data_IF_867451764954
#
_entry.id   IF_867451764954
#
_cell.length_a   1.000
_cell.length_b   1.000
_cell.length_c   1.000
_cell.angle_alpha   90.00
_cell.angle_beta   90.00
_cell.angle_gamma   90.00
#
_symmetry.space_group_name_H-M   'P 1'
#
loop_
_entity.id
_entity.type
_entity.pdbx_description
1 polymer ?
#
# COMPACT_ATOMS: atom_id res chain seq x y z
N UNK A 1 -14.99 17.64 12.63
CA UNK A 1 -15.72 16.29 11.93
C UNK A 1 -14.82 15.34 12.90
N UNK A 2 -14.92 14.59 13.98
CA UNK A 2 -14.53 13.99 14.80
C UNK A 2 -14.12 12.51 13.89
N UNK A 3 -13.21 11.87 13.81
CA UNK A 3 -11.91 10.58 13.55
C UNK A 3 -13.44 9.58 14.07
N UNK A 4 -13.07 8.79 13.56
CA UNK A 4 -14.34 7.06 13.80
C UNK A 4 -13.40 6.34 14.20
N UNK A 5 -13.17 5.64 14.93
CA UNK A 5 -12.31 3.52 15.18
C UNK A 5 -12.68 3.34 13.94
N UNK A 6 -11.74 2.53 13.46
CA UNK A 6 -12.04 1.87 12.54
C UNK A 6 -11.32 0.44 12.75
N UNK A 7 -11.83 -0.53 12.49
CA UNK A 7 -11.48 -2.37 12.78
C UNK A 7 -12.26 -2.77 11.19
N UNK A 8 -10.64 -3.13 10.80
CA UNK A 8 -11.02 -3.78 9.20
C UNK A 8 -9.83 -5.14 9.43
N UNK A 9 -9.88 -5.83 8.46
CA UNK A 9 -8.94 -7.19 8.11
C UNK A 9 -8.44 -6.27 6.77
N UNK A 10 -7.08 -6.29 7.11
CA UNK A 10 -5.79 -5.78 6.75
C UNK A 10 -5.99 -6.46 4.92
N UNK A 11 -5.23 -5.60 4.36
CA UNK A 11 -5.55 -6.09 2.76
C UNK A 11 -3.94 -5.09 2.07
N UNK A 12 -3.51 -5.95 1.29
CA UNK A 12 -1.73 -4.80 1.04
C UNK A 12 -2.80 -3.90 -0.08
N UNK A 13 -1.68 -2.43 0.38
CA UNK A 13 -1.22 -1.07 -0.53
C UNK A 13 -0.67 -1.79 -1.48
N UNK A 14 -1.33 -1.27 -2.80
CA UNK A 14 -0.84 -1.29 -4.33
C UNK A 14 -0.82 0.00 -5.20
N UNK A 15 0.33 0.34 -5.64
CA UNK A 15 0.67 1.93 -6.11
C UNK A 15 1.43 1.10 -7.26
N UNK A 16 0.47 2.24 -8.48
CA UNK A 16 1.54 1.91 -9.62
C UNK A 16 1.83 3.81 -10.07
N UNK A 17 3.08 3.81 -10.49
CA UNK A 17 3.49 4.63 -11.36
C UNK A 17 4.28 4.32 -12.71
N UNK A 18 3.71 5.25 -13.70
CA UNK A 18 4.35 4.86 -14.82
C UNK A 18 4.12 2.80 -15.22
N UNK A 19 5.45 2.63 -15.52
CA UNK A 19 5.52 1.00 -15.70
C UNK A 19 5.88 0.39 -14.64
N UNK A 20 5.31 0.95 -13.53
CA UNK A 20 6.19 0.24 -11.98
C UNK A 20 5.01 0.11 -11.25
N UNK A 21 5.32 -1.10 -10.34
CA UNK A 21 4.03 -1.53 -9.61
C UNK A 21 4.76 -1.77 -8.00
N UNK A 22 3.78 -0.92 -6.87
CA UNK A 22 4.77 -1.94 -5.48
C UNK A 22 3.87 -2.15 -4.88
N UNK A 23 3.78 -3.21 -4.11
CA UNK A 23 2.87 -3.33 -3.14
C UNK A 23 3.32 -3.72 -1.65
N UNK A 24 2.36 -3.09 -0.90
CA UNK A 24 3.20 -2.85 0.54
C UNK A 24 2.32 -3.55 1.95
N UNK A 25 2.83 -3.82 3.01
CA UNK A 25 2.20 -4.49 3.70
C UNK A 25 2.58 -5.52 4.71
N UNK A 26 1.18 -6.50 5.07
CA UNK A 26 1.42 -8.02 5.72
C UNK A 26 2.28 -8.66 5.01
N UNK A 27 3.03 -9.56 5.48
CA UNK A 27 4.16 -10.10 4.93
C UNK A 27 3.65 -11.39 4.27
N UNK A 28 2.11 -11.74 4.67
CA UNK A 28 1.69 -12.71 3.98
C UNK A 28 1.01 -12.42 2.68
N UNK A 29 0.50 -11.22 2.59
CA UNK A 29 0.16 -10.97 1.30
C UNK A 29 1.40 -10.79 -0.04
N UNK A 30 1.99 -10.10 0.76
CA UNK A 30 3.43 -9.82 0.25
C UNK A 30 4.24 -11.20 -0.47
N UNK A 31 3.74 -12.34 0.09
CA UNK A 31 4.75 -13.36 -0.06
C UNK A 31 3.64 -14.46 -1.03
N UNK A 32 2.13 -13.58 -1.41
CA UNK A 32 1.52 -14.17 -2.26
C UNK A 32 1.84 -13.67 -3.71
N UNK A 33 1.72 -12.10 -3.17
CA UNK A 33 2.15 -11.66 -4.78
C UNK A 33 3.23 -11.96 -5.33
N UNK A 34 4.26 -11.65 -4.55
CA UNK A 34 5.57 -12.05 -4.80
C UNK A 34 5.77 -13.18 -5.67
N UNK A 35 5.14 -14.78 -4.90
CA UNK A 35 4.79 -16.09 -5.48
C UNK A 35 4.03 -16.05 -7.12
N UNK A 36 3.18 -15.28 -6.89
CA UNK A 36 2.30 -15.42 -8.14
C UNK A 36 3.20 -14.45 -9.58
N UNK A 37 4.13 -13.32 -9.20
CA UNK A 37 4.28 -12.97 -10.16
C UNK A 37 6.02 -14.01 -10.48
N UNK A 38 6.06 -14.57 -9.62
CA UNK A 38 7.91 -15.35 -10.25
C UNK A 38 6.60 -16.28 -10.98
N UNK A 39 5.97 -16.86 -10.69
CA UNK A 39 5.40 -17.98 -11.62
C UNK A 39 4.85 -17.67 -12.77
N UNK A 40 4.34 -16.20 -13.28
CA UNK A 40 3.95 -15.77 -14.08
C UNK A 40 5.56 -15.23 -15.28
N UNK A 41 6.55 -15.39 -14.24
CA UNK A 41 8.02 -15.07 -15.25
C UNK A 41 8.67 -14.10 -15.06
N UNK A 42 8.19 -13.16 -14.06
CA UNK A 42 8.83 -11.73 -13.46
C UNK A 42 9.39 -11.83 -12.56
N UNK A 43 10.37 -11.09 -12.51
CA UNK A 43 11.41 -10.87 -11.31
C UNK A 43 11.25 -9.61 -9.99
N UNK A 44 10.05 -10.01 -9.42
CA UNK A 44 9.84 -8.69 -8.11
C UNK A 44 10.77 -8.59 -7.76
N UNK A 45 11.28 -7.43 -7.07
CA UNK A 45 11.94 -6.41 -6.03
C UNK A 45 11.23 -6.62 -5.03
N UNK A 46 12.25 -7.58 -3.56
CA UNK A 46 11.57 -7.57 -2.82
C UNK A 46 12.54 -6.89 -1.50
N UNK A 47 12.12 -6.13 -0.62
CA UNK A 47 13.10 -5.46 0.35
C UNK A 47 12.49 -5.80 1.93
N UNK A 48 13.07 -5.47 3.08
CA UNK A 48 12.42 -6.32 4.51
C UNK A 48 13.08 -4.64 5.01
N UNK A 49 12.67 -4.97 6.20
CA UNK A 49 12.65 -3.74 7.49
C UNK A 49 13.50 -3.97 7.89
N UNK A 50 14.57 -4.80 8.15
CA UNK A 50 16.35 -4.68 8.34
C UNK A 50 17.14 -5.26 7.24
N UNK A 51 17.77 -4.17 6.82
CA UNK A 51 18.88 -4.37 6.08
C UNK A 51 20.03 -4.65 6.38
N UNK A 52 19.71 -4.30 8.20
CA UNK A 52 21.68 -4.40 8.96
C UNK A 52 21.39 -5.85 8.93
N UNK A 53 20.52 -6.53 9.69
CA UNK A 53 20.09 -7.99 10.07
C UNK A 53 20.33 -8.99 8.59
N UNK A 54 20.04 -8.50 7.54
CA UNK A 54 20.38 -9.34 6.07
C UNK A 54 21.96 -9.04 5.43
N UNK A 55 22.90 -7.97 5.82
CA UNK A 55 24.12 -7.60 5.68
C UNK A 55 24.55 -8.42 6.61
N UNK A 56 24.38 -8.93 7.87
CA UNK A 56 24.65 -9.65 8.70
C UNK A 56 24.86 -11.28 8.40
N UNK A 57 23.77 -11.43 7.75
CA UNK A 57 23.79 -12.62 7.32
C UNK A 57 24.01 -13.23 6.12
N UNK A 58 24.81 -12.57 5.15
CA UNK A 58 25.64 -12.49 3.93
C UNK A 58 27.12 -13.09 4.47
N UNK A 59 27.16 -12.30 5.88
CA UNK A 59 28.38 -12.42 5.95
C UNK A 59 28.83 -13.69 6.86
N UNK A 60 27.41 -14.57 7.77
CA UNK A 60 27.42 -15.76 8.25
C UNK A 60 27.15 -17.07 7.48
N UNK A 61 27.20 -17.32 6.46
CA UNK A 61 27.36 -18.25 5.17
C UNK A 61 28.67 -18.92 5.21
N UNK A 62 29.67 -18.08 5.26
CA UNK A 62 30.82 -19.16 5.35
C UNK A 62 30.71 -20.58 5.98
N UNK A 63 30.18 -20.58 6.86
CA UNK A 63 30.43 -21.19 8.33
C UNK A 63 28.94 -21.94 8.90
N UNK A 64 29.08 -22.97 8.48
CA UNK A 64 27.63 -24.15 9.30
C UNK A 64 26.05 -24.09 8.60
N UNK A 65 25.71 -24.78 8.34
CA UNK A 65 24.19 -25.47 7.66
C UNK A 65 23.62 -26.25 8.88
N UNK A 66 22.84 -25.75 9.60
CA UNK A 66 21.93 -26.34 9.72
C UNK A 66 20.01 -25.04 9.58
N UNK A 67 20.72 -23.80 9.82
CA UNK A 67 19.95 -22.95 10.51
C UNK A 67 19.32 -22.09 9.06
N UNK A 68 18.96 -22.73 7.72
CA UNK A 68 18.61 -21.95 6.84
C UNK A 68 16.87 -22.15 6.46
N UNK A 69 16.12 -22.93 7.23
CA UNK A 69 15.31 -22.96 7.22
C UNK A 69 14.57 -22.07 7.83
N UNK A 70 14.94 -21.96 9.05
CA UNK A 70 14.22 -20.78 10.34
C UNK A 70 14.25 -19.40 9.41
N UNK A 71 15.74 -19.39 8.80
CA UNK A 71 16.09 -18.04 8.42
C UNK A 71 15.15 -17.87 7.10
N UNK A 72 15.22 -18.84 6.43
CA UNK A 72 14.22 -18.60 5.23
C UNK A 72 12.59 -17.87 5.55
N UNK A 73 12.05 -18.52 6.62
CA UNK A 73 10.74 -18.59 7.23
C UNK A 73 10.58 -16.89 8.01
N UNK A 74 11.92 -16.48 8.53
CA UNK A 74 12.09 -15.50 9.43
C UNK A 74 12.31 -14.38 8.11
N UNK A 75 12.81 -14.39 7.02
CA UNK A 75 12.55 -13.89 6.16
C UNK A 75 11.38 -12.74 5.30
N UNK A 76 10.59 -13.94 5.44
CA UNK A 76 9.31 -14.58 4.72
C UNK A 76 8.52 -13.00 5.92
N UNK A 77 8.70 -13.36 6.82
CA UNK A 77 7.73 -12.61 8.01
C UNK A 77 8.67 -11.03 8.31
N UNK A 78 9.63 -10.75 7.61
CA UNK A 78 10.08 -9.19 7.70
C UNK A 78 10.78 -8.55 6.25
N UNK A 79 9.24 -8.98 5.16
CA UNK A 79 9.13 -8.46 4.04
C UNK A 79 8.36 -7.28 4.51
N UNK A 80 8.87 -6.52 3.75
CA UNK A 80 7.97 -4.56 3.72
C UNK A 80 7.34 -4.40 2.54
N UNK A 81 7.36 -4.54 1.26
CA UNK A 81 7.61 -4.37 0.09
C UNK A 81 7.95 -5.39 -0.92
N UNK A 82 7.01 -5.36 -2.15
CA UNK A 82 6.95 -5.96 -3.75
C UNK A 82 7.04 -5.10 -4.34
N UNK A 83 8.09 -4.69 -5.38
CA UNK A 83 8.01 -3.90 -6.30
C UNK A 83 8.03 -4.60 -7.78
N UNK A 84 7.75 -4.42 -9.07
CA UNK A 84 7.53 -5.10 -10.15
C UNK A 84 7.77 -3.81 -11.27
N UNK A 85 8.44 -4.39 -12.24
CA UNK A 85 8.49 -3.26 -13.95
C UNK A 85 7.31 -4.07 -14.62
N UNK A 86 5.90 -3.60 -14.21
CA UNK A 86 4.69 -3.98 -14.63
C UNK A 86 4.07 -2.62 -14.50
N UNK A 87 2.59 -2.01 -15.26
CA UNK A 87 1.90 -0.95 -15.63
C UNK A 87 0.53 -1.83 -14.81
N UNK A 88 -0.24 -0.91 -14.24
CA UNK A 88 -1.35 -1.24 -13.53
C UNK A 88 -1.84 -2.64 -13.97
N UNK A 89 -3.06 -2.89 -15.51
CA UNK A 89 -3.13 -3.76 -15.98
C UNK A 89 -2.06 -5.16 -16.22
N UNK A 90 -1.03 -5.06 -16.53
CA UNK A 90 0.00 -6.49 -16.49
C UNK A 90 0.02 -6.53 -15.36
N UNK A 91 -0.25 -5.83 -14.08
CA UNK A 91 0.46 -6.39 -12.67
C UNK A 91 -0.89 -7.17 -12.44
N UNK A 92 -1.97 -6.73 -12.35
CA UNK A 92 -3.33 -7.37 -12.05
C UNK A 92 -3.45 -8.45 -13.12
N UNK A 93 -3.36 -8.46 -14.42
CA UNK A 93 -3.25 -9.34 -15.26
C UNK A 93 -2.75 -10.87 -14.29
N UNK A 94 -1.09 -10.23 -14.06
CA UNK A 94 -0.60 -11.74 -13.89
C UNK A 94 -0.86 -11.88 -12.16
N UNK A 95 -1.73 -11.13 -11.33
CA UNK A 95 -1.81 -11.17 -10.49
C UNK A 95 -3.13 -12.30 -10.56
N UNK A 96 -3.90 -12.64 -11.57
CA UNK A 96 -5.58 -13.06 -11.66
C UNK A 96 -5.33 -13.91 -12.53
N UNK A 97 -4.58 -14.41 -13.43
CA UNK A 97 -4.40 -15.01 -14.66
C UNK A 97 -4.18 -16.12 -13.67
N UNK A 98 -3.30 -16.47 -12.81
CA UNK A 98 -3.36 -18.22 -12.10
C UNK A 98 -4.92 -18.47 -11.76
N UNK A 99 -5.48 -17.88 -11.63
CA UNK A 99 -6.96 -18.03 -10.94
C UNK A 99 -7.62 -18.38 -12.07
N UNK A 100 -7.36 -18.67 -12.90
CA UNK A 100 -7.63 -19.12 -14.62
C UNK A 100 -7.07 -20.25 -14.83
N UNK A 101 -5.86 -20.47 -14.70
CA UNK A 101 -4.68 -21.58 -14.79
C UNK A 101 -5.65 -23.06 -13.90
N UNK A 102 -6.58 -22.57 -13.35
CA UNK A 102 -6.88 -23.90 -12.02
C UNK A 102 -7.91 -24.35 -12.85
N UNK A 103 -9.12 -23.82 -13.78
CA UNK A 103 -9.97 -24.13 -14.41
C UNK A 103 -10.01 -25.33 -15.29
N UNK A 104 -10.45 -25.90 -15.47
CA UNK A 104 -11.40 -26.69 -16.21
C UNK A 104 -12.06 -25.74 -17.35
N UNK A 105 -11.80 -25.70 -18.80
CA UNK A 105 -13.00 -25.09 -19.07
C UNK A 105 -14.03 -26.11 -19.04
N UNK A 106 -15.26 -25.61 -19.04
CA UNK A 106 -16.27 -26.35 -19.49
C UNK A 106 -17.43 -26.98 -20.80
N UNK A 107 -17.56 -28.37 -20.42
CA UNK A 107 -18.04 -29.07 -21.83
C UNK A 107 -18.82 -28.31 -22.47
N UNK A 108 -19.37 -28.19 -23.74
CA UNK A 108 -20.43 -27.97 -24.35
C UNK A 108 -21.55 -27.87 -23.56
N UNK A 109 -22.36 -27.12 -23.36
CA UNK A 109 -23.60 -26.93 -22.78
C UNK A 109 -23.43 -27.07 -21.03
N UNK A 110 -22.34 -26.82 -20.70
CA UNK A 110 -22.23 -26.64 -18.78
C UNK A 110 -21.98 -25.89 -18.65
N UNK A 111 -22.49 -24.98 -17.27
CA UNK A 111 -22.11 -23.77 -16.91
C UNK A 111 -20.82 -23.22 -16.75
N UNK A 112 -21.01 -22.49 -17.12
CA UNK A 112 -19.50 -21.56 -16.61
C UNK A 112 -19.49 -21.10 -15.67
N UNK A 113 -18.37 -21.25 -14.74
CA UNK A 113 -18.36 -21.32 -13.15
C UNK A 113 -16.78 -20.20 -13.15
N UNK A 114 -16.98 -18.71 -12.75
CA UNK A 114 -15.69 -18.02 -12.78
C UNK A 114 -15.17 -18.50 -11.56
N UNK A 115 -13.91 -18.82 -11.36
CA UNK A 115 -13.46 -18.63 -10.01
C UNK A 115 -13.03 -17.90 -9.46
N UNK A 116 -13.55 -17.95 -7.51
CA UNK A 116 -13.55 -16.83 -6.68
C UNK A 116 -12.65 -16.32 -6.96
N UNK A 117 -12.59 -14.89 -6.65
CA UNK A 117 -10.79 -13.98 -6.91
C UNK A 117 -10.77 -14.15 -4.66
N UNK A 118 -9.92 -14.50 -4.25
CA UNK A 118 -9.77 -14.04 -3.09
C UNK A 118 -10.09 -12.98 -2.55
N UNK A 119 -10.60 -12.75 -1.40
CA UNK A 119 -11.01 -12.20 -0.69
C UNK A 119 -10.00 -10.62 -0.16
N UNK A 120 -8.73 -11.24 -0.20
CA UNK A 120 -7.82 -9.63 0.23
C UNK A 120 -7.34 -9.15 -1.59
N UNK A 121 -7.81 -10.01 -2.71
CA UNK A 121 -7.22 -9.31 -3.92
C UNK A 121 -8.67 -8.59 -4.76
N UNK A 122 -9.73 -9.08 -3.54
CA UNK A 122 -11.08 -8.09 -4.17
C UNK A 122 -11.11 -6.87 -3.29
N UNK A 123 -10.39 -6.73 -1.69
CA UNK A 123 -10.20 -5.85 -0.80
C UNK A 123 -8.66 -5.09 -1.29
N UNK A 124 -8.27 -5.38 -2.05
CA UNK A 124 -6.61 -4.97 -1.79
C UNK A 124 -6.68 -2.92 -2.28
N UNK A 125 -6.41 -2.42 -1.56
CA UNK A 125 -5.92 -1.32 -1.74
C UNK A 125 -5.87 -0.49 -3.19
N UNK A 126 -5.66 0.15 -3.92
CA UNK A 126 -4.68 0.24 -4.62
C UNK A 126 -5.18 2.09 -5.20
N UNK A 127 -3.76 2.37 -5.70
CA UNK A 127 -3.51 4.04 -5.82
C UNK A 127 -2.71 4.00 -7.39
N UNK A 128 -2.99 4.72 -8.33
CA UNK A 128 -2.12 5.57 -9.27
C UNK A 128 -1.52 6.87 -9.12
N UNK A 129 -0.47 7.08 -9.19
CA UNK A 129 -0.12 8.50 -9.41
C UNK A 129 -0.53 9.16 -10.44
N UNK A 130 -1.23 9.66 -10.06
CA UNK A 130 -1.71 10.97 -11.50
C UNK A 130 -0.56 12.21 -11.19
N UNK A 131 0.03 12.60 -12.62
CA UNK A 131 0.99 13.90 -12.27
C UNK A 131 0.14 15.09 -12.49
N UNK A 132 -1.38 14.89 -12.94
CA UNK A 132 -1.88 16.26 -12.80
C UNK A 132 -3.34 16.13 -11.73
N UNK A 133 -3.14 15.46 -10.90
CA UNK A 133 -4.06 15.44 -9.75
C UNK A 133 -4.52 16.62 -9.34
N UNK A 134 -5.48 17.44 -9.23
CA UNK A 134 -6.02 18.60 -8.46
C UNK A 134 -5.24 18.06 -7.33
N UNK A 135 -4.51 19.30 -7.03
CA UNK A 135 -4.27 19.79 -5.09
C UNK A 135 -5.29 20.64 -4.57
N UNK A 136 -5.91 20.61 -3.58
CA UNK A 136 -6.50 21.35 -2.45
C UNK A 136 -5.41 21.72 -1.28
N UNK A 137 -4.44 23.05 -1.30
CA UNK A 137 -3.65 22.79 0.00
C UNK A 137 -2.21 23.98 -0.95
N UNK A 138 -1.35 23.95 -0.41
CA UNK A 138 -0.09 24.87 -0.68
C UNK A 138 0.81 24.05 -1.15
N UNK A 139 0.48 22.31 -2.05
CA UNK A 139 1.38 21.83 -2.71
C UNK A 139 1.29 22.32 -4.15
N UNK A 140 2.13 21.44 -4.77
CA UNK A 140 1.72 21.36 -6.47
C UNK A 140 0.84 20.08 -6.71
N UNK A 141 0.18 20.08 -8.40
CA UNK A 141 -0.39 19.25 -8.88
C UNK A 141 0.51 18.24 -9.01
N UNK A 142 -0.16 16.63 -8.36
CA UNK A 142 0.12 15.32 -8.80
C UNK A 142 0.25 14.96 -7.46
N UNK A 143 -0.54 13.94 -7.73
CA UNK A 143 -0.88 12.96 -6.17
C UNK A 143 -1.39 11.59 -6.39
N UNK A 144 -1.46 10.61 -5.17
CA UNK A 144 -1.64 9.26 -5.69
C UNK A 144 -3.32 9.59 -5.62
N UNK A 145 -3.98 8.49 -6.76
CA UNK A 145 -5.68 8.78 -7.44
C UNK A 145 -5.75 7.16 -6.71
N UNK A 146 -6.78 7.21 -6.29
CA UNK A 146 -7.59 5.53 -6.31
C UNK A 146 -7.92 4.98 -7.25
N UNK A 147 -7.46 3.65 -7.54
CA UNK A 147 -7.69 2.88 -8.77
C UNK A 147 -9.34 3.07 -9.12
N UNK A 148 -9.91 2.89 -9.91
CA UNK A 148 -11.56 2.22 -10.56
C UNK A 148 -11.97 1.27 -10.03
N UNK A 149 -13.21 0.90 -9.79
CA UNK A 149 -13.37 -0.19 -8.88
C UNK A 149 -12.99 -1.41 -8.20
N UNK A 150 -11.83 -0.91 -7.17
CA UNK A 150 -11.70 -1.30 -6.04
C UNK A 150 -11.90 -0.40 -4.77
N UNK A 151 -13.16 -0.90 -4.78
CA UNK A 151 -14.25 0.26 -3.73
C UNK A 151 -14.07 -0.36 -2.17
N UNK A 152 -13.22 -0.87 -1.45
CA UNK A 152 -12.74 -1.03 -0.30
C UNK A 152 -11.46 -0.22 -0.13
N UNK A 153 -11.15 0.96 -0.88
CA UNK A 153 -10.31 1.91 -0.24
C UNK A 153 -10.98 2.37 1.32
N UNK A 154 -9.92 2.16 2.31
CA UNK A 154 -9.38 2.92 3.14
C UNK A 154 -9.80 2.16 4.94
N UNK A 155 -9.47 1.35 5.15
CA UNK A 155 -9.05 0.82 6.16
C UNK A 155 -7.70 -0.29 6.73
N UNK A 156 -6.83 -0.14 7.22
CA UNK A 156 -6.57 1.01 7.92
C UNK A 156 -6.17 2.31 7.02
N UNK A 157 -5.65 3.53 7.85
CA UNK A 157 -4.80 4.38 7.52
C UNK A 157 -4.03 4.36 6.95
N UNK A 158 -3.46 4.38 5.91
CA UNK A 158 -1.62 4.37 5.39
C UNK A 158 -1.40 5.16 5.51
N UNK A 159 -0.27 5.59 6.13
CA UNK A 159 1.06 6.40 6.23
C UNK A 159 1.89 5.91 5.55
N UNK A 160 2.47 6.99 4.70
CA UNK A 160 3.81 6.26 4.10
C UNK A 160 4.50 7.46 3.27
N UNK A 161 5.78 6.93 3.33
CA UNK A 161 6.77 8.01 2.29
C UNK A 161 7.10 7.31 1.15
N UNK A 162 7.19 7.67 0.61
CA UNK A 162 6.78 6.94 -1.02
C UNK A 162 7.80 7.35 -1.70
N UNK A 163 7.52 9.00 -1.91
CA UNK A 163 8.31 9.63 -3.47
C UNK A 163 9.36 10.68 -3.12
N UNK A 164 9.13 11.00 -1.75
CA UNK A 164 10.02 12.28 -1.00
C UNK A 164 10.28 12.17 0.24
N UNK A 165 12.05 11.97 0.26
CA UNK A 165 11.99 11.86 1.96
C UNK A 165 11.54 13.03 2.83
N UNK A 166 11.45 13.98 2.51
CA UNK A 166 10.64 15.12 3.40
C UNK A 166 9.43 15.33 3.85
N UNK A 167 8.12 14.14 2.69
CA UNK A 167 6.99 14.29 3.19
C UNK A 167 6.46 12.50 3.33
N UNK A 168 5.41 13.10 3.55
CA UNK A 168 4.82 11.59 3.62
C UNK A 168 3.35 11.78 3.25
N UNK A 169 2.86 10.66 2.83
CA UNK A 169 0.99 10.52 2.11
C UNK A 169 0.45 9.73 3.02
N UNK A 170 -0.79 10.08 3.39
CA UNK A 170 -2.23 9.97 3.92
C UNK A 170 -3.10 9.05 3.03
N UNK A 171 -3.11 7.58 3.21
CA UNK A 171 -4.23 7.47 2.27
C UNK A 171 -5.56 6.58 3.23
N UNK A 172 -6.39 6.43 2.34
CA UNK A 172 -7.65 6.01 3.23
C UNK A 172 -8.96 6.23 2.49
N UNK A 173 -9.76 5.94 3.00
CA UNK A 173 -11.24 6.07 2.54
C UNK A 173 -11.57 7.66 1.76
N UNK A 174 -12.32 8.25 1.12
CA UNK A 174 -12.91 9.83 1.03
C UNK A 174 -13.07 10.05 1.87
N UNK A 175 -14.23 9.06 2.68
CA UNK A 175 -14.53 10.41 4.11
C UNK A 175 -13.70 9.86 4.98
N UNK A 176 -12.70 9.06 5.21
CA UNK A 176 -11.70 9.13 6.21
C UNK A 176 -10.58 10.16 5.70
N UNK A 177 -10.53 10.42 4.89
CA UNK A 177 -9.54 11.27 4.10
C UNK A 177 -10.11 12.74 4.13
N UNK A 178 -11.68 12.76 4.32
CA UNK A 178 -11.75 14.43 4.49
C UNK A 178 -12.10 14.85 5.99
N UNK A 179 -12.20 13.74 7.12
CA UNK A 179 -11.88 13.64 8.44
C UNK A 179 -10.47 14.06 8.82
N UNK A 180 -9.77 13.04 8.38
CA UNK A 180 -8.02 13.92 8.62
C UNK A 180 -7.36 14.97 7.76
N UNK A 181 -7.64 15.69 6.65
CA UNK A 181 -8.17 16.81 6.03
C UNK A 181 -7.94 17.86 7.08
N UNK A 182 -9.46 17.50 7.87
CA UNK A 182 -10.33 18.91 8.61
C UNK A 182 -9.53 18.74 10.04
N UNK A 183 -8.53 17.44 10.58
CA UNK A 183 -8.31 17.43 11.49
C UNK A 183 -6.50 18.01 11.10
N UNK A 184 -5.87 17.98 10.29
CA UNK A 184 -4.79 18.62 9.69
C UNK A 184 -4.60 20.09 9.99
N UNK A 185 -6.19 20.95 9.31
CA UNK A 185 -6.41 22.12 8.93
C UNK A 185 -6.75 22.60 10.84
N UNK A 186 -7.24 21.80 11.40
CA UNK A 186 -7.15 22.11 12.97
C UNK A 186 -5.95 22.22 13.59
N UNK A 187 -4.88 21.38 13.61
CA UNK A 187 -3.36 21.77 13.90
C UNK A 187 -2.90 22.42 13.89
N UNK A 188 -3.14 22.58 12.59
CA UNK A 188 -2.70 24.07 11.44
C UNK A 188 -2.21 24.98 12.64
N UNK A 189 -3.39 25.06 13.70
CA UNK A 189 -3.70 26.66 14.51
C UNK A 189 -2.49 26.47 15.27
N UNK A 190 -1.65 25.86 15.63
CA UNK A 190 -1.01 25.18 16.91
C UNK A 190 0.55 23.96 16.74
N UNK A 191 0.24 23.87 15.60
CA UNK A 191 1.69 22.53 15.74
C UNK A 191 2.58 22.72 13.89
N UNK A 192 3.65 23.18 13.93
CA UNK A 192 4.02 23.03 12.44
C UNK A 192 4.05 22.29 11.86
N UNK A 193 3.87 22.74 10.55
CA UNK A 193 4.08 22.04 9.66
C UNK A 193 2.42 21.58 8.88
N UNK A 194 1.82 21.69 9.63
CA UNK A 194 0.26 21.02 8.81
C UNK A 194 -0.35 22.02 8.28
N UNK A 195 0.26 23.56 8.31
CA UNK A 195 0.06 24.50 7.64
C UNK A 195 0.35 24.49 5.75
N UNK A 196 1.16 23.47 5.51
CA UNK A 196 1.34 23.13 4.27
C UNK A 196 0.64 21.84 3.84
N UNK A 197 -0.35 21.29 4.54
CA UNK A 197 -1.35 20.00 4.40
C UNK A 197 -1.73 20.07 2.96
N UNK A 198 -1.70 19.26 1.96
CA UNK A 198 -2.53 19.51 0.48
C UNK A 198 -3.30 18.07 0.33
N UNK A 199 -4.01 18.13 0.16
CA UNK A 199 -5.28 17.21 0.16
C UNK A 199 -5.01 16.97 -1.80
N UNK A 200 -5.57 15.83 -2.49
CA UNK A 200 -5.31 15.89 -3.67
C UNK A 200 -6.86 15.15 -3.92
N UNK A 201 -7.53 15.23 -5.48
CA UNK A 201 -8.73 14.69 -5.85
C UNK A 201 -8.55 13.96 -6.56
N UNK A 202 -9.62 12.33 -6.45
CA UNK A 202 -9.51 11.70 -7.61
C UNK A 202 -10.26 12.00 -8.76
N UNK A 203 -10.58 11.07 -9.40
CA UNK A 203 -11.96 10.85 -10.55
C UNK A 203 -13.55 11.56 -9.93
N UNK A 204 -13.54 11.02 -9.14
CA UNK A 204 -14.89 11.47 -8.38
C UNK A 204 -14.57 12.50 -7.48
N UNK A 205 -13.90 13.50 -7.58
CA UNK A 205 -13.70 14.98 -6.84
C UNK A 205 -13.90 14.69 -5.40
N UNK A 206 -13.54 13.20 -5.31
CA UNK A 206 -13.32 12.91 -3.52
C UNK A 206 -11.98 13.11 -3.16
N UNK A 207 -11.51 13.48 -2.16
CA UNK A 207 -10.28 13.13 -1.12
C UNK A 207 -9.59 11.65 -1.82
N UNK A 208 -8.38 11.72 -2.18
CA UNK A 208 -7.96 10.94 -2.96
C UNK A 208 -6.59 10.40 -1.80
N UNK A 209 -5.77 11.15 -1.83
CA UNK A 209 -4.59 11.27 -0.77
C UNK A 209 -4.39 12.75 -0.19
N UNK A 210 -3.58 12.37 0.99
CA UNK A 210 -2.64 14.25 1.34
C UNK A 210 -1.61 13.61 1.68
N UNK A 211 -0.91 14.91 1.34
CA UNK A 211 0.43 14.58 1.51
C UNK A 211 0.89 15.68 2.34
N UNK A 212 1.66 15.78 4.03
CA UNK A 212 1.80 16.31 4.69
C UNK A 212 3.60 16.27 4.55
N UNK A 213 4.49 17.30 5.45
CA UNK A 213 6.09 17.35 5.71
C UNK A 213 5.79 16.20 6.84
N UNK A 214 7.36 15.86 6.60
CA UNK A 214 7.39 14.75 7.71
C UNK A 214 7.35 15.02 9.12
N UNK A 215 7.76 16.29 9.21
CA UNK A 215 7.43 17.33 10.66
C UNK A 215 5.88 16.92 11.56
N UNK A 216 5.17 16.37 10.66
CA UNK A 216 3.88 16.40 11.06
C UNK A 216 3.48 14.80 11.53
N UNK A 217 4.26 13.72 11.07
CA UNK A 217 4.11 12.61 10.80
C UNK A 217 3.61 11.89 12.64
N UNK A 218 4.65 12.09 13.79
CA UNK A 218 4.47 11.84 15.11
C UNK A 218 2.59 12.30 15.65
N UNK A 219 2.85 13.47 14.99
CA UNK A 219 1.33 14.55 15.67
C UNK A 219 0.95 13.76 15.12
N UNK A 220 0.73 13.69 13.81
CA UNK A 220 -0.69 12.60 13.50
C UNK A 220 -1.09 11.63 13.70
N UNK A 221 -0.12 10.70 13.70
CA UNK A 221 -0.09 9.28 14.48
C UNK A 221 -0.39 9.12 15.65
N UNK A 222 0.34 10.25 16.60
CA UNK A 222 -0.67 10.43 17.95
C UNK A 222 -2.21 10.42 18.03
N UNK A 223 -2.88 11.21 17.50
CA UNK A 223 -4.18 11.52 16.97
C UNK A 223 -5.05 10.74 16.48
N UNK A 224 -4.43 9.81 16.04
CA UNK A 224 -5.01 8.84 15.28
C UNK A 224 -4.75 7.56 16.67
N UNK A 225 -3.76 7.62 17.00
CA UNK A 225 -3.93 6.73 18.64
C UNK A 225 -5.09 6.68 19.11
N UNK A 226 -5.14 8.34 19.98
CA UNK A 226 -6.15 9.03 20.49
C UNK A 226 -7.47 8.53 20.47
N UNK A 227 -8.05 8.53 18.53
CA UNK A 227 -9.38 8.53 18.18
C UNK A 227 -9.29 6.92 18.13
N UNK A 228 -8.79 5.93 18.26
CA UNK A 228 -8.63 4.89 18.19
C UNK A 228 -8.63 4.57 16.58
N UNK A 229 -8.15 5.18 15.88
CA UNK A 229 -7.82 4.78 14.18
C UNK A 229 -7.10 3.65 14.08
N UNK A 230 -7.06 2.43 13.40
CA UNK A 230 -6.38 1.37 13.14
C UNK A 230 -5.15 2.20 11.69
N UNK A 231 -3.60 2.59 11.96
CA UNK A 231 -3.05 2.84 10.99
C UNK A 231 -1.81 2.13 10.23
N UNK A 232 -1.96 2.04 9.09
CA UNK A 232 -0.45 0.87 8.38
C UNK A 232 0.61 2.18 8.14
N UNK A 233 1.69 2.04 8.58
CA UNK A 233 2.54 2.46 8.23
C UNK A 233 4.59 2.41 7.51
N UNK A 234 4.73 3.41 6.70
CA UNK A 234 6.27 2.60 6.29
C UNK A 234 7.00 3.73 6.01
N UNK A 235 8.04 3.74 6.92
CA UNK A 235 8.84 5.40 6.91
C UNK A 235 10.11 4.72 6.48
N UNK A 236 11.20 5.63 5.50
CA UNK A 236 12.47 5.27 5.37
C UNK A 236 13.36 4.93 6.18
N UNK A 237 12.96 4.55 7.40
CA UNK A 237 13.95 4.77 8.67
C UNK A 237 15.53 4.17 9.02
#
# INVERSE_FOLDING_TARGET
>A
MKLVPTHASRSPYIFHFGERSVALGEPRFLNIIAHNLKEQGYHPQITYWDQVYLAQLDDDIEGNKPQLIEESSRMQEMMNSVGVELTEDEFWSALESPLFDQMSWPAQGEELLMPEVPGWMSHARSWFFDPVAPAQGTGNIGGWVRTRGRERAGQPVGLFQLTDPDSFWVLGSADDLERVHQLCLDLAHYRDGFEKTTAYLGYDLRMSSIALPMICRGALEEEFYLAGVDTESLFWE
#
